data_IF_089803598979
#
_entry.id   IF_089803598979
#
_cell.length_a   1.000
_cell.length_b   1.000
_cell.length_c   1.000
_cell.angle_alpha   90.00
_cell.angle_beta   90.00
_cell.angle_gamma   90.00
#
_symmetry.space_group_name_H-M   'P 1'
#
loop_
_entity.id
_entity.type
_entity.pdbx_description
1 polymer ?
#
# COMPACT_ATOMS: atom_id res chain seq x y z
N UNK A 1 14.32 -5.24 45.55
CA UNK A 1 13.24 -5.03 44.44
C UNK A 1 13.59 -5.31 43.23
N UNK A 2 12.94 -6.09 42.44
CA UNK A 2 13.37 -6.18 41.23
C UNK A 2 13.36 -4.76 40.01
N UNK A 3 14.00 -5.02 38.40
CA UNK A 3 14.14 -4.00 38.34
C UNK A 3 12.48 -3.45 38.27
N UNK A 4 12.30 -2.27 38.04
CA UNK A 4 10.44 -1.59 37.99
C UNK A 4 10.59 -1.47 36.24
N UNK A 5 9.54 -3.07 35.76
CA UNK A 5 9.54 -3.15 34.45
C UNK A 5 8.40 -2.01 34.06
N UNK A 6 9.01 -1.05 33.14
CA UNK A 6 8.02 -0.24 32.41
C UNK A 6 7.16 -0.71 31.58
N UNK A 7 5.99 -0.28 31.20
CA UNK A 7 4.84 -0.66 30.92
C UNK A 7 4.82 -0.68 29.31
N UNK A 8 5.03 -1.02 28.05
CA UNK A 8 4.86 -0.81 27.26
C UNK A 8 3.89 -1.13 26.37
N UNK A 9 3.36 0.65 26.29
CA UNK A 9 2.20 0.68 24.88
C UNK A 9 2.86 0.63 23.65
N UNK A 10 2.06 -0.45 22.77
CA UNK A 10 2.08 -0.21 21.07
C UNK A 10 0.51 0.55 21.02
N UNK A 11 0.57 1.00 19.69
CA UNK A 11 -0.58 1.80 18.88
C UNK A 11 -0.15 1.52 17.40
N UNK A 12 -1.16 1.06 16.90
CA UNK A 12 -1.04 0.30 15.64
C UNK A 12 -2.54 0.72 14.36
N UNK A 13 -2.37 1.33 13.54
CA UNK A 13 -3.63 2.06 13.05
C UNK A 13 -3.73 2.49 11.66
N UNK A 14 -4.59 2.91 11.16
CA UNK A 14 -4.45 3.53 9.77
C UNK A 14 -3.96 5.36 9.97
N UNK A 15 -2.74 5.63 9.18
CA UNK A 15 -2.18 6.96 9.70
C UNK A 15 -3.16 8.15 8.97
N UNK A 16 -4.01 7.87 8.30
CA UNK A 16 -5.32 8.91 8.03
C UNK A 16 -6.34 8.81 8.42
N UNK A 17 -6.56 8.04 9.53
CA UNK A 17 -7.58 8.27 10.52
C UNK A 17 -7.28 8.89 11.96
N UNK A 18 -8.07 10.25 12.66
CA UNK A 18 -8.01 10.98 13.38
C UNK A 18 -7.77 10.22 14.72
N UNK A 19 -8.52 8.72 15.21
CA UNK A 19 -8.40 8.06 15.95
C UNK A 19 -7.36 7.52 16.27
N UNK A 20 -6.42 7.29 15.08
CA UNK A 20 -5.35 6.51 15.19
C UNK A 20 -4.21 7.91 16.17
N UNK A 21 -4.21 8.89 15.48
CA UNK A 21 -3.78 10.20 16.26
C UNK A 21 -3.89 10.39 18.01
N UNK A 22 -5.19 9.94 17.91
CA UNK A 22 -5.87 10.32 19.50
C UNK A 22 -5.34 9.18 20.48
N UNK A 23 -5.11 7.90 19.83
CA UNK A 23 -4.33 6.68 20.58
C UNK A 23 -2.59 7.23 20.91
N UNK A 24 -2.17 7.53 19.28
CA UNK A 24 -0.73 8.01 19.47
C UNK A 24 -0.48 9.28 20.44
N UNK A 25 -1.15 9.96 20.52
CA UNK A 25 -0.74 11.41 21.13
C UNK A 25 -1.37 10.84 22.63
N UNK A 26 -2.04 9.74 22.83
CA UNK A 26 -2.04 9.80 24.66
C UNK A 26 -1.13 8.90 24.77
N UNK A 27 -1.28 8.03 23.88
CA UNK A 27 0.59 6.80 24.54
C UNK A 27 1.60 7.59 24.78
N UNK A 28 2.10 8.47 23.91
CA UNK A 28 3.05 9.77 24.28
C UNK A 28 2.99 10.81 25.01
N UNK A 29 1.44 10.97 25.82
CA UNK A 29 1.58 11.72 26.65
C UNK A 29 1.74 11.28 28.11
N UNK A 30 1.33 9.98 27.84
CA UNK A 30 1.46 8.87 29.33
C UNK A 30 2.91 8.88 29.44
N UNK A 31 3.85 8.30 28.31
CA UNK A 31 4.96 8.43 28.29
C UNK A 31 6.06 9.96 29.04
N UNK A 32 5.70 10.78 28.31
CA UNK A 32 6.35 12.12 29.22
C UNK A 32 5.58 12.36 30.62
N UNK A 33 4.20 11.99 30.41
CA UNK A 33 3.71 12.11 32.25
C UNK A 33 4.47 11.43 33.04
N UNK A 34 4.97 9.94 33.03
CA UNK A 34 5.02 8.89 33.66
C UNK A 34 5.99 8.17 33.35
N UNK A 35 7.66 8.86 32.95
CA UNK A 35 8.55 8.14 32.59
C UNK A 35 9.12 7.21 33.15
N UNK A 36 8.94 6.99 34.43
CA UNK A 36 9.17 6.24 35.42
C UNK A 36 8.73 4.87 35.47
N UNK A 37 7.92 4.61 34.49
CA UNK A 37 6.20 3.35 34.48
C UNK A 37 6.00 3.73 33.47
N UNK A 38 5.80 4.60 32.16
CA UNK A 38 5.75 4.19 30.67
C UNK A 38 7.11 3.62 30.00
N UNK A 39 7.23 3.05 29.13
CA UNK A 39 8.54 2.68 27.97
C UNK A 39 7.97 3.46 27.09
N UNK A 40 9.10 4.09 26.06
CA UNK A 40 9.01 4.47 25.04
C UNK A 40 7.64 3.93 24.20
N UNK A 41 6.31 4.70 23.99
CA UNK A 41 5.45 3.92 22.95
C UNK A 41 6.17 3.38 21.12
N UNK A 42 5.85 2.36 21.32
CA UNK A 42 5.91 1.64 19.66
C UNK A 42 4.29 2.28 19.20
N UNK A 43 4.84 3.03 18.04
CA UNK A 43 3.70 3.61 17.49
C UNK A 43 4.29 3.35 15.69
N UNK A 44 3.04 2.08 15.19
CA UNK A 44 3.38 2.03 13.66
C UNK A 44 1.90 2.75 13.04
N UNK A 45 1.97 3.33 12.39
CA UNK A 45 1.48 3.89 11.36
C UNK A 45 0.93 3.48 10.16
N UNK A 46 -0.28 2.71 9.61
CA UNK A 46 -0.07 1.95 8.11
C UNK A 46 -0.67 2.78 7.55
N UNK A 47 -1.16 2.28 6.28
CA UNK A 47 -2.05 2.85 5.29
C UNK A 47 -2.89 1.68 4.85
N UNK A 48 -3.78 2.11 4.31
CA UNK A 48 -5.42 1.14 4.36
C UNK A 48 -4.82 -0.40 3.75
N UNK A 49 -4.04 -0.54 2.61
CA UNK A 49 -3.39 -2.02 1.67
C UNK A 49 -2.95 -2.63 3.18
N UNK A 50 -1.97 -2.01 3.89
CA UNK A 50 -1.19 -2.60 4.91
C UNK A 50 -1.56 -2.78 6.10
N UNK A 51 -2.58 -2.07 6.18
CA UNK A 51 -3.51 -2.07 7.54
C UNK A 51 -4.70 -3.58 7.49
N UNK A 52 -5.09 -3.78 6.54
CA UNK A 52 -5.70 -4.56 5.78
C UNK A 52 -4.62 -5.71 5.99
N UNK A 53 -3.52 -5.94 5.70
CA UNK A 53 -2.56 -7.50 6.09
C UNK A 53 -2.44 -7.55 7.43
N UNK A 54 -2.15 -6.76 7.83
CA UNK A 54 -2.23 -6.52 9.09
C UNK A 54 -3.57 -7.12 10.37
N UNK A 55 -4.02 -6.78 10.04
CA UNK A 55 -5.52 -7.40 10.77
C UNK A 55 -5.73 -8.58 10.49
N UNK A 56 -5.35 -9.27 9.18
CA UNK A 56 -5.41 -10.91 8.75
C UNK A 56 -4.68 -12.05 9.10
N UNK A 57 -3.32 -11.02 9.49
CA UNK A 57 -2.54 -11.38 10.33
C UNK A 57 -2.47 -11.55 11.69
N UNK A 58 -3.21 -10.79 12.28
CA UNK A 58 -3.66 -10.53 13.50
C UNK A 58 -4.84 -11.63 14.09
N UNK A 59 -5.91 -11.39 12.92
CA UNK A 59 -6.54 -12.52 13.19
C UNK A 59 -6.11 -14.29 13.19
N UNK A 60 -5.39 -14.23 12.79
CA UNK A 60 -4.68 -15.59 12.47
C UNK A 60 -4.12 -16.09 14.06
N UNK A 61 -3.06 -14.96 14.69
CA UNK A 61 -2.31 -14.75 15.87
C UNK A 61 -3.61 -15.05 17.28
N UNK A 62 -4.68 -14.42 16.98
CA UNK A 62 -6.01 -14.69 18.05
C UNK A 62 -6.90 -15.69 17.93
N UNK A 63 -6.40 -16.42 17.09
CA UNK A 63 -8.12 -17.23 16.59
C UNK A 63 -9.01 -17.09 16.47
N UNK A 64 -9.66 -16.19 16.22
CA UNK A 64 -11.37 -15.59 15.90
C UNK A 64 -11.87 -16.61 14.45
N UNK A 65 -13.17 -17.25 14.90
CA UNK A 65 -13.14 -18.20 13.54
C UNK A 65 -14.01 -16.59 12.53
N UNK A 66 -14.57 -15.89 13.26
CA UNK A 66 -15.02 -14.51 12.74
C UNK A 66 -14.50 -13.14 13.14
N UNK A 67 -13.42 -12.86 13.16
CA UNK A 67 -12.81 -11.56 13.63
C UNK A 67 -12.83 -10.27 12.83
N UNK A 68 -13.97 -9.64 12.71
CA UNK A 68 -13.93 -8.15 12.63
C UNK A 68 -13.27 -7.16 13.45
N UNK A 69 -12.39 -6.73 12.97
CA UNK A 69 -11.98 -5.42 13.90
C UNK A 69 -12.84 -4.43 13.67
N UNK A 70 -13.34 -3.43 14.83
CA UNK A 70 -14.30 -2.77 14.46
C UNK A 70 -13.98 -0.52 13.97
N UNK A 71 -12.31 -1.20 14.72
CA UNK A 71 -12.06 0.59 14.49
C UNK A 71 -10.78 0.60 13.45
N UNK A 72 -10.32 1.23 12.99
CA UNK A 72 -9.06 1.42 12.87
C UNK A 72 -7.62 1.70 13.40
N UNK A 73 -7.67 1.80 14.31
CA UNK A 73 -7.27 1.16 15.64
C UNK A 73 -6.84 0.39 16.25
N UNK A 74 -5.51 -0.32 16.98
CA UNK A 74 -4.82 -1.33 17.94
C UNK A 74 -4.30 -0.85 18.82
N UNK A 75 -4.56 -0.71 20.12
CA UNK A 75 -3.83 -0.06 21.42
C UNK A 75 -3.66 -1.44 22.12
N UNK A 76 -2.23 -1.76 22.41
CA UNK A 76 -1.61 -2.97 23.00
C UNK A 76 -1.01 -2.72 24.50
N UNK A 77 -1.01 -3.44 25.66
CA UNK A 77 -0.41 -3.53 26.54
C UNK A 77 0.41 -4.26 26.83
N UNK A 78 1.58 -4.30 27.07
CA UNK A 78 2.15 -5.67 27.65
C UNK A 78 2.33 -6.31 26.76
N UNK A 79 2.09 -6.35 25.32
CA UNK A 79 2.17 -7.35 24.48
C UNK A 79 0.19 -7.87 24.31
N UNK A 80 -0.60 -7.34 25.21
CA UNK A 80 -2.14 -8.14 25.56
C UNK A 80 -3.01 -6.60 24.41
N UNK A 81 -3.90 -7.03 23.40
CA UNK A 81 -5.11 -6.20 23.23
C UNK A 81 -5.42 -5.65 24.06
N UNK A 82 -5.87 -4.08 24.18
CA UNK A 82 -6.32 -3.23 24.77
C UNK A 82 -7.55 -3.07 24.46
N UNK A 83 -7.96 -3.09 22.65
CA UNK A 83 -8.92 -2.09 22.40
C UNK A 83 -8.45 -0.97 21.43
N UNK A 84 -9.80 -0.28 21.07
CA UNK A 84 -9.37 1.11 20.33
C UNK A 84 -8.84 1.67 21.17
N UNK A 85 -9.16 3.57 20.77
CA UNK A 85 -8.58 4.74 21.01
C UNK A 85 -9.14 4.81 22.41
N UNK A 86 -10.54 4.30 22.60
CA UNK A 86 -11.53 4.51 23.53
C UNK A 86 -11.25 3.89 24.91
N UNK A 87 -10.56 2.62 24.48
CA UNK A 87 -10.41 1.61 25.82
C UNK A 87 -9.05 2.53 26.10
N UNK A 88 -8.38 2.88 25.19
CA UNK A 88 -6.88 3.42 25.78
C UNK A 88 -7.01 4.77 26.76
N UNK A 89 -8.08 5.49 26.07
CA UNK A 89 -8.40 6.56 27.58
C UNK A 89 -8.92 6.06 28.38
N UNK A 90 -10.23 5.44 28.61
CA UNK A 90 -10.41 4.48 29.88
C UNK A 90 -9.70 4.29 30.53
N UNK A 91 -8.37 3.33 29.92
CA UNK A 91 -7.72 2.82 30.84
C UNK A 91 -6.41 4.01 30.97
N UNK A 92 -6.23 5.20 30.75
CA UNK A 92 -5.40 5.88 30.79
C UNK A 92 -5.78 6.68 32.05
N UNK A 93 -7.34 6.97 31.94
CA UNK A 93 -7.85 7.47 32.77
C UNK A 93 -8.11 6.64 34.40
N UNK A 94 -8.55 5.56 34.30
CA UNK A 94 -8.75 4.64 35.43
C UNK A 94 -7.18 4.04 36.05
N UNK A 95 -6.06 4.63 35.53
CA UNK A 95 -4.53 3.58 35.85
C UNK A 95 -4.14 5.07 36.44
N UNK A 96 -4.12 5.87 35.63
CA UNK A 96 -3.55 7.31 35.37
C UNK A 96 -3.96 8.88 35.51
N UNK A 97 -5.08 8.66 35.63
CA UNK A 97 -6.16 9.88 35.78
C UNK A 97 -5.93 11.13 34.61
N UNK A 98 -5.58 10.67 33.58
CA UNK A 98 -5.11 11.31 32.73
C UNK A 98 -6.74 11.16 31.77
N UNK A 99 -6.38 12.78 31.20
CA UNK A 99 -7.53 12.96 30.33
C UNK A 99 -7.56 13.94 29.54
N UNK A 100 -7.84 13.57 28.14
CA UNK A 100 -7.75 14.39 27.02
C UNK A 100 -8.79 15.42 26.68
N UNK A 101 -8.19 16.81 26.96
CA UNK A 101 -9.15 17.55 25.95
C UNK A 101 -8.88 18.46 24.68
N UNK A 102 -8.05 17.59 24.37
CA UNK A 102 -7.94 18.37 22.87
C UNK A 102 -8.98 17.87 21.98
N UNK A 103 -9.61 19.10 20.96
CA UNK A 103 -10.46 19.10 20.49
C UNK A 103 -10.85 17.99 19.08
N UNK A 104 -11.19 17.72 18.41
CA UNK A 104 -11.63 16.73 17.59
C UNK A 104 -11.22 17.74 16.09
N UNK A 105 -10.99 18.82 16.12
CA UNK A 105 -10.08 19.89 15.00
C UNK A 105 -9.09 19.67 15.51
N UNK A 106 -8.09 19.71 16.42
CA UNK A 106 -6.77 19.41 16.16
C UNK A 106 -6.58 17.87 15.65
N UNK A 107 -6.97 16.89 16.12
CA UNK A 107 -6.66 15.83 15.69
C UNK A 107 -6.66 15.47 14.11
N UNK A 108 -8.36 16.38 13.40
CA UNK A 108 -8.02 16.26 12.07
C UNK A 108 -6.66 17.04 11.35
N UNK A 109 -6.42 18.08 12.01
CA UNK A 109 -4.98 19.29 11.49
C UNK A 109 -3.71 18.46 11.96
N UNK A 110 -3.62 17.38 12.98
CA UNK A 110 -2.65 16.30 12.60
C UNK A 110 -2.44 15.28 12.26
N UNK A 111 -3.88 14.93 11.70
CA UNK A 111 -3.99 13.46 10.91
C UNK A 111 -3.49 13.97 9.33
N UNK A 112 -3.67 15.46 8.82
CA UNK A 112 -3.53 15.72 7.49
C UNK A 112 -2.04 16.47 7.47
N UNK A 113 -1.33 16.81 8.62
CA UNK A 113 0.23 17.38 8.61
C UNK A 113 0.69 16.50 8.99
N UNK A 114 0.45 15.14 9.67
CA UNK A 114 1.34 13.68 9.54
C UNK A 114 1.07 13.02 8.19
N UNK A 115 0.02 12.76 7.38
CA UNK A 115 -0.03 12.31 6.38
C UNK A 115 0.99 13.19 4.94
N UNK A 116 1.08 14.57 5.63
CA UNK A 116 1.35 15.07 4.16
C UNK A 116 3.24 15.05 4.42
N UNK A 117 3.05 15.13 5.84
CA UNK A 117 4.62 14.77 6.50
C UNK A 117 5.09 13.08 5.80
N UNK A 118 4.20 12.52 5.65
CA UNK A 118 4.48 10.92 5.71
C UNK A 118 5.16 10.55 4.23
N UNK A 119 4.07 11.01 3.48
CA UNK A 119 4.44 10.83 2.02
C UNK A 119 5.35 12.14 1.49
N UNK A 120 5.40 13.02 1.82
CA UNK A 120 6.96 14.37 1.71
C UNK A 120 8.08 13.16 1.72
N UNK A 121 8.24 13.06 3.20
CA UNK A 121 9.89 12.38 3.61
C UNK A 121 10.24 11.21 2.75
N UNK A 122 9.22 10.57 2.60
CA UNK A 122 9.45 9.26 1.72
C UNK A 122 10.54 9.62 0.73
N UNK A 123 10.59 10.54 0.06
CA UNK A 123 11.10 11.12 -1.52
C UNK A 123 10.42 9.94 -2.34
N UNK A 124 9.53 9.13 -2.51
CA UNK A 124 8.73 8.52 -3.57
C UNK A 124 7.58 8.83 -4.42
N UNK A 125 7.46 8.20 -5.08
CA UNK A 125 6.42 9.11 -5.96
C UNK A 125 5.35 8.46 -6.25
N UNK A 126 4.17 8.61 -5.58
CA UNK A 126 2.66 8.44 -5.57
C UNK A 126 2.44 8.05 -7.39
N UNK A 127 1.67 7.02 -7.83
CA UNK A 127 0.45 7.24 -9.16
C UNK A 127 -0.43 6.55 -8.35
N UNK A 128 -1.57 6.66 -9.00
CA UNK A 128 -2.95 6.15 -8.94
C UNK A 128 -3.12 5.34 -10.56
N UNK A 129 -4.10 4.74 -10.59
CA UNK A 129 -4.52 3.54 -11.62
C UNK A 129 -6.29 3.70 -11.17
N UNK A 130 -6.74 4.46 -12.33
CA UNK A 130 -8.52 4.35 -11.80
C UNK A 130 -9.06 3.45 -12.86
N UNK A 131 -9.81 2.15 -11.94
CA UNK A 131 -10.09 0.86 -12.86
C UNK A 131 -11.62 1.14 -12.82
N UNK A 132 -12.09 0.21 -13.90
CA UNK A 132 -13.40 -0.26 -14.24
C UNK A 132 -12.67 -1.97 -14.82
N UNK A 133 -14.45 -2.50 -14.34
CA UNK A 133 -14.67 -3.63 -14.75
C UNK A 133 -16.06 -3.88 -15.34
N UNK A 134 -15.90 -4.40 -16.86
CA UNK A 134 -16.90 -4.33 -17.10
C UNK A 134 -17.18 -2.46 -17.62
N UNK A 135 -16.43 -1.62 -18.29
CA UNK A 135 -17.42 -0.26 -18.19
C UNK A 135 -17.81 0.16 -17.11
N UNK A 136 -17.28 -0.78 -15.57
CA UNK A 136 -18.23 0.28 -14.36
C UNK A 136 -17.03 0.73 -13.80
N UNK A 137 -16.73 1.79 -13.75
CA UNK A 137 -16.02 2.39 -12.48
C UNK A 137 -15.68 1.40 -11.00
N UNK A 138 -14.55 1.04 -10.82
CA UNK A 138 -14.79 0.58 -9.55
C UNK A 138 -13.84 0.61 -8.50
N UNK A 139 -13.31 1.71 -8.77
CA UNK A 139 -12.21 2.58 -7.69
C UNK A 139 -10.68 2.69 -8.43
N UNK A 140 -10.17 2.82 -7.45
CA UNK A 140 -8.59 3.91 -7.53
C UNK A 140 -7.50 2.70 -6.58
N UNK A 141 -6.45 1.86 -7.47
CA UNK A 141 -5.35 1.71 -6.86
C UNK A 141 -4.49 2.47 -6.86
N UNK A 142 -3.73 3.09 -5.68
CA UNK A 142 -2.93 3.77 -5.20
C UNK A 142 -1.74 3.62 -4.77
N UNK A 143 -0.29 3.28 -5.44
CA UNK A 143 0.90 2.90 -5.32
C UNK A 143 2.08 4.14 -4.69
N UNK A 144 2.76 3.42 -4.26
CA UNK A 144 4.20 4.23 -3.36
C UNK A 144 5.16 3.22 -4.77
N UNK A 145 6.02 4.35 -5.63
CA UNK A 145 7.25 4.19 -5.85
C UNK A 145 8.73 3.87 -5.43
N UNK A 146 8.98 3.30 -5.20
CA UNK A 146 10.32 3.02 -4.79
C UNK A 146 11.79 4.04 -5.47
N UNK A 147 11.32 5.13 -5.64
CA UNK A 147 12.27 5.94 -6.89
C UNK A 147 13.97 6.27 -5.92
N UNK A 148 14.32 5.76 -4.89
CA UNK A 148 15.32 5.97 -4.40
C UNK A 148 15.72 4.61 -4.97
N UNK A 149 15.44 3.57 -4.60
CA UNK A 149 15.99 2.55 -5.19
C UNK A 149 15.59 2.22 -6.88
N UNK A 150 15.01 2.11 -7.65
CA UNK A 150 14.80 1.90 -8.86
C UNK A 150 14.31 3.34 -9.77
N UNK A 151 15.37 4.55 -9.91
CA UNK A 151 15.03 5.50 -10.11
C UNK A 151 13.98 5.22 -12.04
N UNK A 152 14.98 4.50 -12.72
CA UNK A 152 15.06 4.35 -13.83
C UNK A 152 13.06 4.19 -14.30
N UNK A 153 13.24 2.93 -13.52
CA UNK A 153 12.05 1.77 -13.45
C UNK A 153 11.11 2.95 -13.17
N UNK A 154 10.69 3.89 -11.91
CA UNK A 154 9.85 4.28 -11.60
C UNK A 154 9.29 5.41 -12.39
N UNK A 155 10.07 6.51 -13.06
CA UNK A 155 10.58 7.24 -14.03
C UNK A 155 9.90 7.26 -15.27
N UNK A 156 10.30 5.26 -15.34
CA UNK A 156 9.04 4.87 -16.82
C UNK A 156 7.75 4.57 -16.36
N UNK A 157 7.56 4.29 -15.19
CA UNK A 157 6.42 3.80 -14.99
C UNK A 157 4.99 5.23 -14.51
N UNK A 158 5.78 6.15 -13.97
CA UNK A 158 5.59 7.35 -13.74
C UNK A 158 4.96 8.21 -15.24
N UNK A 159 5.47 7.71 -15.60
CA UNK A 159 5.77 8.54 -17.31
C UNK A 159 4.53 8.12 -18.08
N UNK A 160 4.57 6.88 -17.95
CA UNK A 160 3.45 5.97 -18.69
C UNK A 160 1.93 6.48 -17.74
N UNK A 161 2.36 6.85 -16.72
CA UNK A 161 1.14 7.16 -15.97
C UNK A 161 0.20 8.54 -16.04
N UNK A 162 1.51 9.68 -16.62
CA UNK A 162 0.91 10.80 -16.53
C UNK A 162 0.71 10.84 -18.53
N UNK A 163 1.17 10.60 -19.65
CA UNK A 163 1.31 9.97 -20.81
C UNK A 163 2.24 11.36 -21.40
N UNK A 164 3.25 11.42 -20.24
CA UNK A 164 3.76 12.72 -20.45
C UNK A 164 4.96 12.83 -21.42
N UNK A 165 5.35 11.27 -22.10
CA UNK A 165 6.65 11.02 -23.25
C UNK A 165 5.46 11.12 -24.36
N UNK A 166 4.26 11.46 -24.65
CA UNK A 166 3.60 11.58 -25.96
C UNK A 166 3.77 9.97 -26.60
N UNK A 167 4.07 10.23 -27.93
CA UNK A 167 3.87 8.96 -28.83
C UNK A 167 5.37 8.76 -29.18
N UNK A 168 5.55 7.41 -28.47
CA UNK A 168 7.20 6.72 -29.15
C UNK A 168 7.32 7.15 -30.73
N UNK A 169 8.50 6.79 -31.08
CA UNK A 169 9.22 6.38 -32.70
C UNK A 169 8.34 5.70 -33.30
N UNK A 170 7.64 4.43 -33.01
CA UNK A 170 7.02 3.14 -33.11
C UNK A 170 5.51 3.86 -33.54
N UNK A 171 5.44 4.97 -32.85
CA UNK A 171 3.61 5.74 -32.79
C UNK A 171 2.80 5.21 -32.10
N UNK A 172 3.43 4.83 -30.82
CA UNK A 172 2.54 4.20 -29.65
C UNK A 172 2.23 5.45 -28.87
N UNK A 173 1.10 5.64 -28.23
CA UNK A 173 0.86 6.33 -27.43
C UNK A 173 1.41 5.61 -25.91
N UNK A 174 2.59 6.32 -25.38
CA UNK A 174 3.13 6.39 -24.35
C UNK A 174 2.09 6.23 -22.92
N UNK A 175 1.06 5.87 -22.90
CA UNK A 175 0.01 6.00 -21.82
C UNK A 175 0.10 4.27 -20.75
N UNK A 176 -0.76 4.04 -20.05
CA UNK A 176 -1.55 3.44 -19.05
C UNK A 176 -2.89 3.72 -19.53
N UNK A 177 -3.37 4.92 -19.82
CA UNK A 177 -4.85 5.32 -19.89
C UNK A 177 -5.72 4.24 -21.19
N UNK A 178 -6.51 3.76 -20.75
CA UNK A 178 -7.07 2.69 -21.38
C UNK A 178 -6.66 1.14 -21.77
N UNK A 179 -5.28 1.02 -21.30
CA UNK A 179 -4.87 -0.29 -21.33
C UNK A 179 -5.56 -1.58 -20.45
N UNK A 180 -5.52 -2.52 -20.79
CA UNK A 180 -6.09 -3.51 -19.60
C UNK A 180 -5.14 -4.65 -18.90
N UNK A 181 -5.82 -4.88 -17.80
CA UNK A 181 -5.06 -6.20 -17.32
C UNK A 181 -5.68 -7.20 -18.51
N UNK A 182 -4.33 -7.99 -19.30
CA UNK A 182 -4.95 -8.57 -20.10
C UNK A 182 -4.74 -10.42 -19.58
N UNK A 183 -4.13 -10.67 -17.93
CA UNK A 183 -3.77 -11.62 -17.53
C UNK A 183 -4.23 -11.49 -16.01
N UNK A 184 -4.25 -12.69 -15.57
CA UNK A 184 -4.86 -12.90 -14.11
C UNK A 184 -4.55 -14.42 -13.71
N UNK A 185 -3.51 -14.38 -12.55
CA UNK A 185 -3.08 -15.66 -12.73
C UNK A 185 -3.64 -15.78 -10.62
N UNK A 186 -4.69 -16.57 -10.82
CA UNK A 186 -5.08 -16.82 -9.37
C UNK A 186 -4.18 -17.48 -8.39
N UNK A 187 -3.72 -16.98 -7.31
CA UNK A 187 -2.99 -16.73 -6.00
C UNK A 187 -1.44 -16.75 -7.10
N UNK A 188 -1.40 -15.68 -7.70
CA UNK A 188 -0.28 -15.11 -8.41
C UNK A 188 -0.18 -13.74 -8.16
N UNK A 189 -0.47 -13.44 -9.62
CA UNK A 189 -0.42 -12.20 -9.62
C UNK A 189 -1.46 -11.59 -11.08
N UNK A 190 -1.96 -10.18 -10.71
CA UNK A 190 -1.97 -9.64 -12.29
C UNK A 190 -1.86 -9.30 -12.90
N UNK A 191 -1.58 -8.93 -14.49
CA UNK A 191 -0.82 -8.59 -15.18
C UNK A 191 -1.95 -7.68 -16.40
N UNK A 192 -1.27 -6.01 -16.32
CA UNK A 192 -1.82 -5.27 -17.42
C UNK A 192 -0.25 -4.32 -17.62
N UNK A 193 -0.70 -3.40 -18.74
CA UNK A 193 0.16 -2.35 -19.37
C UNK A 193 0.56 -2.81 -20.56
N UNK A 194 0.18 -3.39 -21.32
CA UNK A 194 0.74 -3.83 -22.40
C UNK A 194 -0.42 -2.82 -23.15
N UNK A 195 0.20 -1.71 -23.51
CA UNK A 195 -0.16 -0.19 -24.09
C UNK A 195 -0.51 -0.06 -25.34
N UNK A 196 -0.13 -1.31 -25.91
CA UNK A 196 0.02 -1.52 -27.78
C UNK A 196 -1.56 -2.16 -27.82
N UNK A 197 -1.45 -3.41 -27.94
CA UNK A 197 -2.76 -4.54 -28.32
C UNK A 197 -3.63 -4.96 -27.34
N UNK A 198 -3.20 -4.44 -25.80
CA UNK A 198 -4.23 -5.62 -24.76
C UNK A 198 -4.16 -6.90 -24.78
N UNK A 199 -2.95 -7.43 -25.90
CA UNK A 199 -2.45 -9.09 -25.70
C UNK A 199 -1.62 -9.54 -24.62
N UNK A 200 -0.59 -8.86 -24.54
CA UNK A 200 0.39 -9.46 -23.64
C UNK A 200 1.59 -9.54 -23.92
N UNK A 201 1.51 -9.27 -25.68
CA UNK A 201 2.60 -9.69 -26.51
C UNK A 201 3.30 -8.44 -27.27
N UNK A 202 2.90 -6.94 -26.65
CA UNK A 202 3.23 -5.71 -26.87
C UNK A 202 3.84 -4.89 -26.03
N UNK A 203 3.87 -3.63 -26.06
CA UNK A 203 4.32 -2.56 -24.98
C UNK A 203 5.88 -2.13 -25.26
N UNK A 204 6.12 -1.20 -25.03
CA UNK A 204 7.24 -0.09 -24.77
C UNK A 204 7.43 0.57 -23.85
N UNK A 205 8.54 1.01 -23.41
CA UNK A 205 9.03 1.64 -22.29
C UNK A 205 8.93 3.68 -23.11
N UNK A 206 9.46 4.45 -21.77
CA UNK A 206 9.93 5.43 -22.54
C UNK A 206 10.95 5.88 -23.24
N UNK A 207 11.73 4.84 -22.84
CA UNK A 207 13.07 4.82 -23.20
C UNK A 207 13.62 3.91 -24.44
N UNK A 208 12.39 3.50 -25.28
CA UNK A 208 12.23 3.05 -26.48
C UNK A 208 11.93 1.37 -26.15
N UNK A 209 12.02 0.36 -27.31
CA UNK A 209 11.27 -0.78 -26.86
C UNK A 209 11.37 -1.91 -25.61
N UNK A 210 12.73 -1.69 -24.71
CA UNK A 210 13.07 -2.24 -23.83
C UNK A 210 14.07 -1.64 -22.82
N UNK A 211 13.71 -1.93 -21.72
CA UNK A 211 15.11 -1.22 -21.31
C UNK A 211 16.00 -2.44 -19.79
N UNK A 212 16.91 -1.98 -19.05
CA UNK A 212 17.95 -2.90 -18.55
C UNK A 212 16.68 -3.11 -17.08
N UNK A 213 16.89 -4.47 -16.34
CA UNK A 213 16.85 -4.70 -14.77
C UNK A 213 17.69 -3.49 -14.28
N UNK A 214 16.93 -2.95 -13.41
CA UNK A 214 17.92 -1.94 -12.11
C UNK A 214 17.92 -2.49 -11.31
N UNK A 215 17.36 -2.98 -10.31
CA UNK A 215 17.74 -3.47 -8.94
C UNK A 215 16.55 -4.94 -8.28
N UNK A 216 17.76 -5.97 -7.47
CA UNK A 216 16.71 -7.17 -7.19
C UNK A 216 16.66 -6.91 -5.57
N UNK A 217 16.76 -5.50 -4.62
CA UNK A 217 16.93 -5.78 -3.44
C UNK A 217 15.26 -5.76 -2.56
N UNK A 218 14.24 -5.02 -3.17
CA UNK A 218 12.67 -5.34 -2.93
C UNK A 218 12.22 -6.77 -3.11
N UNK A 219 12.00 -7.57 -2.33
CA UNK A 219 11.61 -8.83 -2.01
C UNK A 219 10.15 -9.08 -2.43
N UNK A 220 9.37 -10.10 -3.12
CA UNK A 220 8.58 -10.45 -3.30
C UNK A 220 7.80 -11.08 -2.54
N UNK A 221 7.76 -10.75 -0.90
CA UNK A 221 7.20 -10.97 0.35
C UNK A 221 6.21 -10.82 0.49
N UNK A 222 5.28 -10.31 0.24
CA UNK A 222 3.75 -9.51 0.65
C UNK A 222 2.54 -9.61 -0.65
N UNK A 223 1.39 -9.33 -0.36
CA UNK A 223 0.73 -8.78 -1.71
C UNK A 223 0.54 -7.47 -1.99
N UNK A 224 0.47 -7.45 -2.69
CA UNK A 224 0.25 -5.61 -3.55
C UNK A 224 1.76 -5.05 -4.07
N UNK A 225 2.63 -5.67 -4.20
CA UNK A 225 3.55 -5.93 -4.25
C UNK A 225 3.77 -5.41 -6.06
N UNK A 226 4.58 -4.55 -6.96
CA UNK A 226 4.20 -3.91 -7.71
C UNK A 226 5.77 -4.21 -8.70
N UNK A 227 5.75 -4.85 -10.11
CA UNK A 227 7.02 -4.84 -10.23
C UNK A 227 7.05 -5.01 -12.10
N UNK A 228 8.02 -5.15 -12.74
CA UNK A 228 8.01 -4.96 -13.93
C UNK A 228 7.78 -6.71 -14.90
N UNK A 229 6.88 -7.15 -15.46
CA UNK A 229 6.81 -7.83 -16.04
C UNK A 229 7.72 -7.78 -17.89
N UNK A 230 8.69 -8.87 -18.00
CA UNK A 230 9.84 -9.09 -18.79
C UNK A 230 9.37 -10.42 -19.83
N UNK A 231 10.49 -10.22 -20.72
CA UNK A 231 10.94 -11.68 -21.68
C UNK A 231 11.52 -11.97 -21.24
N UNK A 232 12.59 -12.02 -20.30
CA UNK A 232 13.74 -12.54 -20.03
C UNK A 232 14.67 -11.12 -18.92
N UNK A 233 15.75 -11.57 -18.89
CA UNK A 233 16.78 -10.47 -18.41
C UNK A 233 16.58 -9.34 -19.16
N UNK A 234 16.55 -7.93 -18.98
CA UNK A 234 16.83 -6.56 -19.58
C UNK A 234 15.93 -6.09 -20.62
N UNK A 235 14.62 -6.87 -19.86
CA UNK A 235 13.69 -6.69 -21.53
C UNK A 235 12.15 -6.32 -20.99
N UNK A 236 12.47 -5.29 -19.65
CA UNK A 236 11.42 -4.33 -19.49
C UNK A 236 11.01 -3.44 -19.70
N UNK A 237 9.74 -3.12 -20.31
CA UNK A 237 8.69 -2.45 -21.42
C UNK A 237 7.88 -1.38 -20.41
N UNK A 238 6.60 -2.05 -20.88
CA UNK A 238 5.51 -1.17 -20.12
C UNK A 238 4.79 -2.10 -19.52
N UNK A 239 5.35 -3.26 -19.49
CA UNK A 239 4.13 -4.21 -18.67
C UNK A 239 4.27 -4.22 -17.50
N UNK A 240 3.50 -4.63 -16.45
CA UNK A 240 3.41 -4.61 -15.23
C UNK A 240 2.53 -5.57 -14.39
N UNK A 241 3.11 -6.34 -13.31
CA UNK A 241 2.39 -6.94 -12.44
C UNK A 241 2.31 -6.39 -10.85
N UNK A 242 0.77 -6.80 -10.48
CA UNK A 242 1.01 -6.74 -9.12
C UNK A 242 0.76 -7.89 -8.26
N UNK A 243 1.39 -8.47 -7.57
CA UNK A 243 1.11 -9.46 -6.43
C UNK A 243 -0.06 -9.91 -5.58
N UNK A 244 -0.80 -10.95 -5.80
CA UNK A 244 -1.76 -10.99 -5.41
C UNK A 244 -1.78 -11.65 -3.92
N UNK A 245 -0.12 -12.27 -3.97
CA UNK A 245 -0.03 -13.43 -2.34
C UNK A 245 1.95 -13.25 -2.58
N UNK A 246 2.21 -13.53 -1.42
CA UNK A 246 3.87 -13.56 -1.33
C UNK A 246 4.02 -14.82 -2.45
N UNK A 247 4.98 -14.10 -3.11
CA UNK A 247 6.13 -14.83 -4.49
C UNK A 247 7.36 -14.67 -4.58
N UNK A 248 8.33 -15.63 -3.46
CA UNK A 248 9.78 -15.38 -3.05
C UNK A 248 10.12 -16.14 -4.38
N UNK A 249 9.76 -16.91 -5.28
CA UNK A 249 10.66 -17.39 -6.37
C UNK A 249 10.62 -16.42 -7.53
N UNK A 250 9.51 -15.18 -7.50
CA UNK A 250 10.20 -14.34 -7.84
C UNK A 250 11.11 -13.31 -8.22
N UNK A 251 12.00 -13.28 -6.97
CA UNK A 251 12.91 -13.06 -6.15
C UNK A 251 14.53 -13.42 -7.40
N UNK A 252 15.27 -11.68 -7.86
CA UNK A 252 16.28 -11.94 -8.40
C UNK A 252 16.16 -12.51 -10.27
N UNK A 253 14.41 -12.86 -10.10
CA UNK A 253 14.37 -12.89 -11.53
C UNK A 253 13.36 -11.90 -12.41
N UNK A 254 12.73 -11.35 -11.76
CA UNK A 254 11.57 -10.02 -11.71
C UNK A 254 11.51 -8.79 -10.53
N UNK A 255 12.07 -7.48 -11.38
CA UNK A 255 12.34 -6.59 -10.34
C UNK A 255 10.98 -6.17 -10.00
N UNK A 256 10.89 -5.62 -8.70
CA UNK A 256 9.82 -4.90 -7.92
C UNK A 256 10.21 -3.46 -7.98
N UNK A 257 9.37 -2.59 -7.21
CA UNK A 257 9.50 -0.87 -7.94
C UNK A 257 8.80 -0.63 -7.08
N UNK A 258 7.68 -0.91 -6.53
CA UNK A 258 6.78 -0.39 -5.83
C UNK A 258 6.07 -1.13 -5.14
N UNK A 259 5.11 -0.50 -4.39
CA UNK A 259 3.85 -0.94 -3.59
C UNK A 259 2.44 -0.48 -3.28
N UNK A 260 1.31 -0.97 -3.39
CA UNK A 260 0.21 -0.57 -3.46
C UNK A 260 -0.15 -0.51 -2.10
N UNK A 261 -1.01 0.78 -1.76
CA UNK A 261 -0.73 1.62 -0.36
C UNK A 261 -2.71 1.72 -0.26
N UNK A 262 -3.14 1.81 -1.32
CA UNK A 262 -4.82 2.12 -1.21
C UNK A 262 -5.23 1.39 -2.63
N UNK A 263 -6.64 0.45 -2.36
CA UNK A 263 -7.62 0.10 -3.11
C UNK A 263 -7.31 -1.15 -3.15
N UNK A 264 -7.41 -1.90 -1.71
CA UNK A 264 -7.33 -3.40 -1.31
C UNK A 264 -8.98 -3.82 -1.73
N UNK A 265 -9.77 -3.49 -1.66
CA UNK A 265 -10.98 -3.99 -2.56
C UNK A 265 -11.05 -3.75 -4.34
N UNK A 266 -10.55 -3.40 -4.32
CA UNK A 266 -10.24 -2.92 -5.81
C UNK A 266 -9.26 -3.88 -6.42
N UNK A 267 -8.24 -4.50 -5.39
CA UNK A 267 -7.31 -5.61 -5.96
C UNK A 267 -7.88 -6.09 -5.70
N UNK A 268 -9.05 -6.81 -4.92
CA UNK A 268 -9.90 -7.93 -4.64
C UNK A 268 -10.63 -8.40 -5.91
N UNK A 269 -11.56 -7.08 -6.60
CA UNK A 269 -12.44 -7.25 -7.43
C UNK A 269 -12.55 -7.69 -8.63
N UNK A 270 -11.11 -6.98 -9.11
CA UNK A 270 -9.60 -7.63 -9.95
C UNK A 270 -9.66 -8.96 -9.50
N UNK A 271 -9.18 -9.63 -8.75
CA UNK A 271 -8.57 -10.61 -8.34
C UNK A 271 -9.89 -11.92 -8.30
N UNK A 272 -10.98 -11.34 -8.11
CA UNK A 272 -11.98 -12.33 -8.29
C UNK A 272 -12.93 -12.37 -10.36
N UNK A 273 -12.04 -11.85 -10.64
CA UNK A 273 -13.00 -11.53 -12.11
C UNK A 273 -12.55 -13.46 -13.07
N UNK A 274 -13.68 -13.83 -13.05
CA UNK A 274 -13.29 -15.48 -14.00
C UNK A 274 -12.60 -15.50 -15.23
N UNK A 275 -12.02 -15.96 -15.38
CA UNK A 275 -10.98 -16.26 -16.61
C UNK A 275 -11.17 -17.16 -17.84
N UNK A 276 -10.47 -17.19 -18.70
CA UNK A 276 -10.37 -18.70 -19.06
C UNK A 276 -8.98 -18.48 -19.46
N UNK A 277 -7.76 -19.82 -19.58
CA UNK A 277 -6.92 -19.66 -19.91
C UNK A 277 -5.81 -18.28 -19.00
N UNK A 278 -6.07 -17.65 -17.83
CA UNK A 278 -5.61 -16.91 -17.10
C UNK A 278 -5.92 -15.50 -17.95
N UNK A 279 -6.63 -14.99 -19.29
CA UNK A 279 -7.25 -14.20 -19.47
C UNK A 279 -9.26 -13.70 -18.77
N UNK A 280 -9.26 -12.40 -18.39
CA UNK A 280 -10.24 -11.92 -17.71
C UNK A 280 -11.55 -11.88 -19.02
N UNK A 281 -12.40 -12.41 -18.26
CA UNK A 281 -13.40 -13.30 -19.30
C UNK A 281 -14.29 -11.90 -19.76
N UNK A 282 -14.03 -10.55 -19.28
CA UNK A 282 -14.76 -9.17 -18.81
C UNK A 282 -13.65 -8.50 -18.94
N UNK A 283 -14.14 -7.60 -19.66
CA UNK A 283 -12.78 -6.00 -19.84
C UNK A 283 -12.79 -5.34 -18.09
N UNK A 284 -10.66 -5.83 -18.17
CA UNK A 284 -10.78 -4.47 -16.68
C UNK A 284 -9.62 -3.68 -17.64
N UNK A 285 -9.89 -2.17 -17.14
CA UNK A 285 -9.35 -1.41 -17.79
C UNK A 285 -8.97 -0.28 -16.93
N UNK A 286 -7.80 0.25 -17.13
CA UNK A 286 -7.07 1.58 -16.54
C UNK A 286 -7.96 2.93 -17.49
N UNK A 287 -8.68 3.45 -16.67
CA UNK A 287 -9.64 3.92 -17.20
C UNK A 287 -9.12 5.78 -17.18
N UNK A 288 -8.18 5.92 -16.07
CA UNK A 288 -7.40 6.95 -15.83
C UNK A 288 -6.16 6.67 -14.78
N UNK A 289 -5.03 7.62 -15.23
CA UNK A 289 -4.02 7.27 -14.40
C UNK A 289 -3.49 8.74 -14.40
N UNK A 290 -2.33 8.51 -12.99
CA UNK A 290 -1.66 9.52 -12.83
C UNK A 290 -0.51 9.80 -11.59
N UNK A 291 0.08 10.63 -11.26
CA UNK A 291 0.77 10.89 -10.20
C UNK A 291 -0.37 11.75 -9.45
N UNK A 292 -0.21 11.46 -8.33
CA UNK A 292 -0.70 11.77 -6.75
C UNK A 292 0.38 12.71 -5.94
N UNK A 293 -0.04 14.02 -6.11
CA UNK A 293 0.84 15.14 -5.41
C UNK A 293 -0.08 15.46 -3.91
N UNK A 294 1.13 14.86 -2.72
CA UNK A 294 0.77 15.03 -1.07
C UNK A 294 0.17 16.56 -1.09
#
# INVERSE_FOLDING_TARGET
MGPLQLQQLMVVGLLKEPVFHVAKCTAEALRLNFPNKIAEPVVLPLLEFAWHEYLQEKKKELKGETWEYPSSVMCFIDGQLLGSEQELLTWAYDKWNYQDFKPVALYQAVTEDFCTKHMQNSKHVFVYLDIAIQEQPTGTLLFELYSDMCPKTCANFRSLCTGEAGTSHSGVELTYKESVFHRLVKDGWIQGGDITAGRGDGGESIYGPTFEDENFSIPHNKRGILGMANKGRHSNGSQFYITLQPAPYMDKKYMAFGYLIEGTEVLQKLEDVSTYNERPVVECKIINCGVLVP
#
